data_IF_236024876761
#
_entry.id   IF_236024876761
#
_cell.length_a   1.000
_cell.length_b   1.000
_cell.length_c   1.000
_cell.angle_alpha   90.00
_cell.angle_beta   90.00
_cell.angle_gamma   90.00
#
_symmetry.space_group_name_H-M   'P 1'
#
loop_
_entity.id
_entity.type
_entity.pdbx_description
1 polymer ?
#
# COMPACT_ATOMS: atom_id res chain seq x y z
N UNK A 1 27.84 -17.08 -19.29
CA UNK A 1 27.00 -16.27 -19.81
C UNK A 1 25.54 -17.16 -19.78
N UNK A 2 25.06 -16.42 -18.47
CA UNK A 2 23.44 -16.94 -17.79
C UNK A 2 22.67 -15.50 -19.02
N UNK A 3 21.56 -16.30 -19.55
CA UNK A 3 20.72 -15.45 -20.20
C UNK A 3 19.61 -14.70 -19.35
N UNK A 4 19.75 -13.22 -19.03
CA UNK A 4 18.75 -12.36 -18.42
C UNK A 4 20.02 -11.00 -18.08
N UNK A 5 19.70 -9.56 -18.34
CA UNK A 5 20.72 -8.73 -18.12
C UNK A 5 20.73 -8.07 -16.61
N UNK A 6 20.99 -9.00 -15.73
CA UNK A 6 21.28 -8.48 -14.67
C UNK A 6 22.36 -7.60 -14.55
N UNK A 7 21.99 -5.92 -14.00
CA UNK A 7 23.08 -5.15 -13.93
C UNK A 7 24.11 -5.37 -12.64
N UNK A 8 25.32 -5.91 -13.16
CA UNK A 8 26.08 -6.47 -12.01
C UNK A 8 26.74 -4.76 -11.40
N UNK A 9 26.57 -4.47 -10.18
CA UNK A 9 27.43 -3.47 -9.44
C UNK A 9 28.49 -3.77 -8.54
N UNK A 10 29.66 -2.98 -8.69
CA UNK A 10 30.64 -3.81 -8.07
C UNK A 10 31.34 -2.19 -7.49
N UNK A 11 31.91 -2.36 -5.89
CA UNK A 11 32.34 -1.34 -5.34
C UNK A 11 33.68 -1.57 -5.38
N UNK A 12 34.55 -0.90 -5.62
CA UNK A 12 36.41 -0.76 -5.57
C UNK A 12 36.36 -0.20 -4.64
N UNK A 13 37.17 -0.21 -3.61
CA UNK A 13 37.90 0.01 -2.78
C UNK A 13 39.56 -0.15 -2.44
N UNK A 14 40.32 1.00 -3.21
CA UNK A 14 42.11 0.93 -2.77
C UNK A 14 42.59 1.34 -1.90
N UNK A 15 43.12 0.76 -1.17
CA UNK A 15 44.25 0.45 0.24
C UNK A 15 45.64 0.80 -0.41
N UNK A 16 46.28 1.71 -0.29
CA UNK A 16 47.40 1.64 -0.59
C UNK A 16 48.34 1.08 1.05
N UNK A 17 48.98 0.35 0.60
CA UNK A 17 49.93 -0.97 1.24
C UNK A 17 51.42 0.01 1.44
N UNK A 18 51.74 0.04 3.22
CA UNK A 18 53.07 0.43 3.24
C UNK A 18 53.58 -0.56 3.98
N UNK A 19 54.87 -0.54 3.43
CA UNK A 19 55.94 -1.47 4.49
C UNK A 19 57.27 -0.58 5.14
N UNK A 20 57.36 -0.89 6.03
CA UNK A 20 58.12 -0.34 6.96
C UNK A 20 59.93 -0.53 6.72
N UNK A 21 60.50 0.59 6.32
CA UNK A 21 62.08 0.51 6.02
C UNK A 21 62.69 0.54 6.88
N UNK A 22 63.46 -0.60 7.64
CA UNK A 22 64.02 -0.07 8.99
C UNK A 22 65.40 0.80 9.05
N UNK A 23 66.05 0.89 7.12
CA UNK A 23 67.17 1.12 7.26
C UNK A 23 67.11 2.84 7.03
N UNK A 24 65.49 2.94 6.71
CA UNK A 24 65.41 4.45 6.82
C UNK A 24 63.88 5.18 7.84
N UNK A 25 64.00 3.97 8.82
CA UNK A 25 63.42 4.43 9.74
C UNK A 25 61.54 5.21 9.78
N UNK A 26 61.44 4.39 8.15
CA UNK A 26 59.72 5.17 7.96
C UNK A 26 58.79 3.92 7.20
N UNK A 27 57.75 4.47 7.06
CA UNK A 27 56.65 3.67 6.41
C UNK A 27 56.73 3.79 4.72
N UNK A 28 57.56 3.00 3.51
CA UNK A 28 57.38 3.29 2.18
C UNK A 28 56.42 2.66 1.30
N UNK A 29 55.96 3.33 0.41
CA UNK A 29 55.07 2.85 -0.17
C UNK A 29 55.36 1.00 -1.00
N UNK A 30 54.66 0.26 -0.68
CA UNK A 30 54.76 -1.53 -0.72
C UNK A 30 53.99 -1.71 -1.89
N UNK A 31 52.77 -1.06 -1.87
CA UNK A 31 51.63 -1.38 -3.45
C UNK A 31 50.47 -0.59 -2.61
N UNK A 32 49.50 -1.32 -3.71
CA UNK A 32 47.58 -1.11 -3.64
C UNK A 32 47.23 -2.47 -3.25
N UNK A 33 46.03 -2.38 -2.25
CA UNK A 33 45.31 -3.42 -2.05
C UNK A 33 43.58 -3.37 -3.25
N UNK A 34 43.53 -3.68 -4.20
CA UNK A 34 42.07 -3.83 -4.61
C UNK A 34 41.32 -4.52 -4.21
N UNK A 35 40.05 -4.19 -3.46
CA UNK A 35 39.32 -5.40 -2.79
C UNK A 35 37.52 -4.32 -3.59
N UNK A 36 37.09 -5.72 -4.70
CA UNK A 36 36.17 -5.45 -5.19
C UNK A 36 34.52 -6.19 -4.50
N UNK A 37 34.15 -5.54 -4.09
CA UNK A 37 32.33 -5.58 -3.40
C UNK A 37 31.41 -5.76 -4.02
N UNK A 38 30.66 -7.00 -4.63
CA UNK A 38 29.25 -7.12 -5.32
C UNK A 38 28.45 -6.20 -3.91
N UNK A 39 28.14 -5.12 -4.70
CA UNK A 39 26.48 -4.11 -4.14
C UNK A 39 25.54 -4.47 -5.36
N UNK A 40 25.02 -4.99 -6.31
CA UNK A 40 24.32 -5.71 -6.61
C UNK A 40 23.13 -5.81 -5.88
N UNK A 41 22.53 -6.17 -5.33
CA UNK A 41 21.75 -6.70 -3.98
C UNK A 41 20.85 -5.18 -3.47
N UNK A 42 22.46 -4.50 -3.35
CA UNK A 42 22.00 -3.22 -2.78
C UNK A 42 21.25 -2.42 -3.54
N UNK A 43 22.00 -2.02 -4.57
CA UNK A 43 21.77 -1.58 -5.92
C UNK A 43 20.27 -1.57 -6.23
N UNK A 44 19.69 -3.00 -6.60
CA UNK A 44 19.07 -3.01 -6.63
C UNK A 44 17.55 -3.04 -6.01
N UNK A 45 17.96 -2.83 -4.74
CA UNK A 45 16.98 -2.92 -3.56
C UNK A 45 17.24 -1.18 -3.41
N UNK A 46 17.74 -0.47 -3.59
CA UNK A 46 17.98 1.15 -3.37
C UNK A 46 17.00 1.67 -4.97
N UNK A 47 17.29 0.85 -6.00
CA UNK A 47 16.50 1.12 -7.31
C UNK A 47 15.08 0.70 -6.95
N UNK A 48 14.42 0.07 -6.77
CA UNK A 48 13.11 -1.19 -6.43
C UNK A 48 12.43 -0.07 -5.22
N UNK A 49 13.00 0.84 -4.84
CA UNK A 49 12.70 1.42 -3.51
C UNK A 49 12.08 2.73 -4.33
N UNK A 50 13.00 3.02 -4.82
CA UNK A 50 13.02 5.03 -5.83
C UNK A 50 12.20 4.64 -6.77
N UNK A 51 12.24 3.59 -7.65
CA UNK A 51 10.83 3.48 -8.47
C UNK A 51 9.49 3.49 -7.84
N UNK A 52 9.41 2.16 -6.73
CA UNK A 52 8.27 2.61 -5.91
C UNK A 52 8.02 4.15 -5.23
N UNK A 53 8.64 4.89 -4.80
CA UNK A 53 8.45 6.18 -4.35
C UNK A 53 8.22 6.94 -5.68
N UNK A 54 8.40 7.21 -6.31
CA UNK A 54 8.36 7.81 -8.39
C UNK A 54 7.16 7.43 -8.50
N UNK A 55 6.43 5.87 -8.36
CA UNK A 55 5.00 5.74 -8.83
C UNK A 55 4.62 5.88 -7.84
N UNK A 56 4.67 6.06 -6.44
CA UNK A 56 3.34 6.47 -5.17
C UNK A 56 3.56 8.28 -5.89
N UNK A 57 4.29 8.47 -5.82
CA UNK A 57 3.95 10.26 -5.99
C UNK A 57 3.08 10.54 -7.55
N UNK A 58 3.46 9.88 -8.56
CA UNK A 58 2.60 10.06 -9.77
C UNK A 58 0.82 9.72 -9.40
N UNK A 59 0.42 8.30 -8.65
CA UNK A 59 -0.36 7.68 -8.13
C UNK A 59 -1.46 9.07 -6.86
N UNK A 60 -0.33 9.53 -6.61
CA UNK A 60 -1.07 10.69 -5.41
C UNK A 60 -1.40 11.71 -6.36
N UNK A 61 -0.58 12.44 -7.07
CA UNK A 61 -0.50 13.82 -7.97
C UNK A 61 -1.97 13.73 -8.78
N UNK A 62 -2.71 12.59 -9.24
CA UNK A 62 -3.40 12.57 -10.37
C UNK A 62 -4.94 12.95 -9.12
N UNK A 63 -4.88 12.33 -8.16
CA UNK A 63 -6.40 12.42 -7.47
C UNK A 63 -6.36 14.11 -6.49
N UNK A 64 -4.78 14.18 -6.37
CA UNK A 64 -4.78 15.52 -6.08
C UNK A 64 -5.36 16.90 -7.09
N UNK A 65 -4.87 16.56 -8.32
CA UNK A 65 -5.56 17.11 -9.30
C UNK A 65 -6.84 17.67 -9.76
N UNK A 66 -7.29 16.11 -9.41
CA UNK A 66 -8.79 16.15 -9.72
C UNK A 66 -9.07 17.04 -8.49
N UNK A 67 -9.22 16.38 -7.54
CA UNK A 67 -9.33 17.35 -6.30
C UNK A 67 -9.37 18.91 -6.57
N UNK A 68 -8.60 19.49 -7.23
CA UNK A 68 -7.87 20.92 -7.49
C UNK A 68 -8.91 21.21 -8.56
N UNK A 69 -9.37 20.68 -9.41
CA UNK A 69 -10.17 21.26 -10.81
C UNK A 69 -11.34 21.22 -10.31
N UNK A 70 -11.97 20.15 -9.16
CA UNK A 70 -13.16 19.89 -8.98
C UNK A 70 -13.77 21.12 -7.79
N UNK A 71 -12.70 22.02 -7.23
CA UNK A 71 -12.69 22.94 -6.28
C UNK A 71 -13.00 24.10 -7.35
N UNK A 72 -12.16 24.15 -8.61
CA UNK A 72 -11.79 25.54 -9.30
C UNK A 72 -13.60 25.04 -10.22
N UNK A 73 -14.12 24.30 -10.49
CA UNK A 73 -15.41 24.07 -11.19
C UNK A 73 -16.43 24.65 -9.26
N UNK A 74 -16.34 24.19 -8.79
CA UNK A 74 -17.48 24.31 -7.38
C UNK A 74 -17.18 26.28 -7.48
N UNK A 75 -16.50 27.24 -7.86
CA UNK A 75 -16.20 28.45 -7.61
C UNK A 75 -17.56 28.70 -8.83
N UNK A 76 -17.84 28.46 -9.76
CA UNK A 76 -18.42 28.94 -10.75
C UNK A 76 -20.22 28.99 -9.68
N UNK A 77 -20.31 30.24 -9.54
CA UNK A 77 -21.60 30.97 -9.33
C UNK A 77 -23.00 30.03 -9.99
N UNK A 78 -22.76 29.39 -11.07
CA UNK A 78 -24.19 29.64 -11.83
C UNK A 78 -24.29 28.11 -12.17
N UNK A 79 -23.57 27.32 -11.37
CA UNK A 79 -23.66 25.86 -10.92
C UNK A 79 -25.04 25.52 -10.15
N UNK A 80 -26.15 24.66 -10.68
CA UNK A 80 -27.07 24.39 -9.60
C UNK A 80 -26.32 23.73 -8.94
N UNK A 81 -28.04 23.20 -7.87
CA UNK A 81 -27.75 22.22 -6.04
C UNK A 81 -26.81 21.37 -6.47
N UNK A 82 -27.60 20.29 -7.55
CA UNK A 82 -27.47 19.09 -8.03
C UNK A 82 -26.21 18.89 -8.76
N UNK A 83 -25.23 19.52 -9.37
CA UNK A 83 -23.91 19.48 -10.07
C UNK A 83 -23.35 20.22 -8.77
N UNK A 84 -23.25 20.62 -8.25
CA UNK A 84 -21.95 20.92 -6.58
C UNK A 84 -22.56 20.11 -6.16
N UNK A 85 -23.52 18.67 -5.81
CA UNK A 85 -23.90 18.33 -5.03
C UNK A 85 -22.57 16.68 -5.71
N UNK A 86 -22.83 16.68 -6.95
CA UNK A 86 -22.02 15.78 -8.28
C UNK A 86 -20.22 15.96 -7.87
N UNK A 87 -20.22 17.19 -7.74
CA UNK A 87 -18.81 17.55 -7.27
C UNK A 87 -18.11 17.76 -6.37
N UNK A 88 -18.94 17.52 -5.63
CA UNK A 88 -18.59 17.36 -3.70
C UNK A 88 -18.17 15.94 -3.33
N UNK A 89 -19.54 15.27 -4.67
CA UNK A 89 -19.49 13.84 -4.19
C UNK A 89 -18.33 13.15 -4.88
N UNK A 90 -17.85 13.48 -6.02
CA UNK A 90 -16.22 13.36 -6.70
C UNK A 90 -15.20 13.86 -5.51
N UNK A 91 -14.91 14.71 -5.44
CA UNK A 91 -13.79 15.20 -4.01
C UNK A 91 -13.68 14.44 -2.84
N UNK A 92 -15.18 13.88 -2.56
CA UNK A 92 -15.46 12.72 -1.30
C UNK A 92 -14.15 11.39 -1.69
N UNK A 93 -14.66 11.00 -2.98
CA UNK A 93 -14.58 9.87 -3.38
C UNK A 93 -12.75 9.84 -3.76
N UNK A 94 -12.19 10.74 -4.31
CA UNK A 94 -10.88 10.99 -4.81
C UNK A 94 -9.87 11.57 -3.03
N UNK A 95 -10.52 11.99 -2.49
CA UNK A 95 -10.09 12.03 -0.55
C UNK A 95 -9.64 10.76 0.33
N UNK A 96 -11.19 9.66 -0.63
CA UNK A 96 -11.56 8.36 0.44
C UNK A 96 -10.14 7.47 -0.38
N UNK A 97 -9.89 7.71 -1.87
CA UNK A 97 -8.76 6.84 -2.30
C UNK A 97 -7.61 7.61 -1.80
N UNK A 98 -6.91 9.06 -1.81
CA UNK A 98 -5.49 9.07 -1.18
C UNK A 98 -5.95 8.89 0.37
N UNK A 99 -6.61 8.76 1.05
CA UNK A 99 -6.21 8.28 2.50
C UNK A 99 -6.26 6.41 2.88
N UNK A 100 -6.93 5.94 1.25
CA UNK A 100 -6.17 4.64 1.56
C UNK A 100 -4.79 4.25 0.66
N UNK A 101 -4.48 5.09 0.26
CA UNK A 101 -3.17 4.94 -0.50
C UNK A 101 -2.15 5.37 0.68
N UNK A 102 -2.48 6.39 1.13
CA UNK A 102 -1.37 7.21 2.57
C UNK A 102 -1.00 5.93 3.89
N UNK A 103 -2.39 5.02 4.07
CA UNK A 103 -2.75 3.88 4.36
C UNK A 103 -1.73 2.45 4.15
N UNK A 104 -1.48 2.18 2.55
CA UNK A 104 -1.11 1.23 2.53
C UNK A 104 0.92 1.77 2.16
N UNK A 105 0.86 3.39 2.27
CA UNK A 105 2.10 3.60 2.00
C UNK A 105 2.78 3.32 3.25
N UNK A 106 2.35 3.61 4.43
CA UNK A 106 2.50 3.07 6.49
C UNK A 106 2.79 1.82 6.13
N UNK A 107 1.63 1.22 6.14
CA UNK A 107 1.92 -0.51 6.06
C UNK A 107 3.28 -0.93 5.68
N UNK A 108 3.47 -0.38 4.25
CA UNK A 108 4.75 -0.55 3.58
C UNK A 108 5.94 -0.09 4.46
N UNK A 109 5.87 1.49 4.58
CA UNK A 109 6.99 1.43 5.74
C UNK A 109 7.05 1.02 6.94
N UNK A 110 6.48 0.19 7.65
CA UNK A 110 6.19 -0.28 8.72
C UNK A 110 7.40 -1.73 8.37
N UNK A 111 6.90 -2.53 7.65
CA UNK A 111 7.53 -3.69 7.40
C UNK A 111 8.42 -2.97 6.50
N UNK A 112 9.57 -2.55 6.26
CA UNK A 112 10.87 -1.90 5.41
C UNK A 112 11.56 -1.87 6.63
N UNK A 113 10.88 -1.26 7.85
CA UNK A 113 11.60 -0.90 9.00
C UNK A 113 12.03 -2.58 10.24
N UNK A 114 12.10 -3.36 9.63
CA UNK A 114 12.04 -4.55 10.31
C UNK A 114 10.97 -4.44 11.40
N UNK A 115 9.72 -3.67 11.79
CA UNK A 115 8.94 -3.51 12.90
C UNK A 115 7.60 -4.08 12.22
N UNK A 116 7.55 -5.76 12.22
CA UNK A 116 6.72 -6.60 11.52
C UNK A 116 5.34 -5.84 12.26
N UNK A 117 4.02 -5.71 11.58
CA UNK A 117 2.65 -5.26 11.98
C UNK A 117 2.78 -5.76 12.98
N UNK A 118 2.63 -4.85 13.96
CA UNK A 118 2.05 -4.92 15.47
C UNK A 118 0.50 -4.98 15.22
N UNK A 119 -0.36 -6.03 15.85
CA UNK A 119 -1.66 -6.38 15.99
C UNK A 119 -1.94 -6.41 17.01
N UNK A 120 -3.30 -5.13 17.86
CA UNK A 120 -3.67 -4.95 18.86
C UNK A 120 -5.21 -6.21 18.55
N UNK A 121 -4.81 -7.26 18.90
CA UNK A 121 -5.83 -8.85 18.89
C UNK A 121 -6.61 -8.44 20.07
N UNK A 122 -7.46 -8.63 19.95
CA UNK A 122 -8.92 -8.76 21.26
C UNK A 122 -10.21 -9.34 20.59
N UNK A 123 -11.02 -9.23 21.09
CA UNK A 123 -12.68 -10.03 20.58
C UNK A 123 -13.31 -8.88 20.01
N UNK A 124 -13.03 -9.29 18.65
CA UNK A 124 -13.57 -8.95 17.69
C UNK A 124 -15.06 -9.30 17.73
N UNK A 125 -16.29 -8.37 17.05
CA UNK A 125 -17.56 -8.77 16.43
C UNK A 125 -17.89 -8.61 14.97
N UNK A 126 -17.36 -10.01 14.77
CA UNK A 126 -17.72 -9.93 12.75
C UNK A 126 -18.49 -8.92 12.37
N UNK A 127 -19.75 -9.45 12.75
CA UNK A 127 -20.96 -8.16 11.87
C UNK A 127 -20.69 -6.87 12.27
N UNK A 128 -19.98 -6.57 13.58
CA UNK A 128 -20.42 -5.12 13.33
C UNK A 128 -19.39 -4.11 12.36
N UNK A 129 -18.16 -5.00 12.13
CA UNK A 129 -16.82 -4.90 11.52
C UNK A 129 -16.97 -5.04 10.06
N UNK A 130 -18.42 -5.65 9.19
CA UNK A 130 -18.75 -5.74 8.15
C UNK A 130 -19.58 -4.88 8.26
N UNK A 131 -20.85 -4.46 8.83
CA UNK A 131 -21.78 -3.43 8.65
C UNK A 131 -20.83 -1.84 8.48
N UNK A 132 -19.99 -1.71 9.39
CA UNK A 132 -18.93 -0.69 9.34
C UNK A 132 -18.31 -0.61 7.63
N UNK A 133 -17.56 -1.70 7.46
CA UNK A 133 -17.15 -1.80 6.25
C UNK A 133 -17.86 -1.61 5.15
N UNK A 134 -19.25 -2.07 5.23
CA UNK A 134 -20.34 -2.15 4.08
C UNK A 134 -20.69 -0.62 4.48
N UNK A 135 -20.92 -0.23 5.23
CA UNK A 135 -21.64 1.45 5.27
C UNK A 135 -20.76 2.57 4.39
N UNK A 136 -19.15 2.47 4.81
CA UNK A 136 -17.93 3.21 4.50
C UNK A 136 -18.33 2.74 2.66
N UNK A 137 -18.34 1.76 1.83
CA UNK A 137 -18.48 1.72 0.90
C UNK A 137 -19.98 1.93 -0.04
N UNK A 138 -20.99 1.94 0.54
CA UNK A 138 -22.61 1.77 0.27
C UNK A 138 -22.65 2.99 -0.83
N UNK A 139 -21.94 4.28 -1.05
CA UNK A 139 -22.25 5.07 -2.00
C UNK A 139 -21.82 4.80 -3.36
N UNK A 140 -20.66 3.62 -3.73
CA UNK A 140 -19.80 3.45 -4.42
C UNK A 140 -20.65 2.15 -5.20
N UNK A 141 -21.33 1.33 -4.37
CA UNK A 141 -22.46 0.11 -4.63
C UNK A 141 -23.85 0.81 -5.30
N UNK A 142 -24.07 1.60 -4.63
CA UNK A 142 -25.46 2.40 -5.19
C UNK A 142 -25.14 3.08 -6.96
N UNK A 143 -23.96 3.43 -6.71
CA UNK A 143 -23.16 4.18 -7.57
C UNK A 143 -23.48 3.55 -9.15
N UNK A 144 -22.68 2.45 -8.76
CA UNK A 144 -22.61 1.09 -9.80
C UNK A 144 -23.79 0.04 -10.10
N UNK A 145 -24.94 0.23 -9.19
CA UNK A 145 -26.18 -0.27 -8.88
C UNK A 145 -26.42 -1.79 -8.43
N UNK A 146 -24.78 -1.84 -7.81
CA UNK A 146 -24.72 -3.71 -6.83
C UNK A 146 -24.96 -4.13 -6.03
N UNK A 147 -25.44 -5.19 -5.77
CA UNK A 147 -26.23 -5.71 -4.82
C UNK A 147 -25.42 -6.50 -4.05
N UNK A 148 -25.72 -6.32 -2.44
CA UNK A 148 -24.65 -6.80 -1.81
C UNK A 148 -25.75 -7.70 -0.56
N UNK A 149 -25.07 -8.75 -1.21
CA UNK A 149 -25.55 -9.72 0.07
C UNK A 149 -25.25 -10.04 1.13
N UNK A 150 -25.66 -9.97 2.95
CA UNK A 150 -24.64 -10.48 4.08
C UNK A 150 -25.51 -11.94 4.54
N UNK A 151 -24.41 -12.64 4.15
CA UNK A 151 -24.84 -13.94 4.68
C UNK A 151 -23.41 -14.78 6.06
N UNK A 152 -24.20 -13.89 7.03
CA UNK A 152 -23.15 -13.91 8.23
C UNK A 152 -23.96 -15.27 8.93
N UNK A 153 -23.39 -15.98 9.59
CA UNK A 153 -24.57 -17.25 9.94
C UNK A 153 -24.18 -16.70 11.51
N UNK A 154 -25.12 -17.18 12.04
CA UNK A 154 -25.73 -17.33 13.51
C UNK A 154 -26.44 -18.47 14.13
N UNK A 155 -25.28 -18.82 15.43
CA UNK A 155 -24.99 -17.47 16.40
C UNK A 155 -23.27 -17.55 15.75
N UNK A 156 -22.60 -16.51 15.12
CA UNK A 156 -20.83 -16.25 14.97
C UNK A 156 -20.00 -15.63 16.39
N UNK A 157 -19.37 -16.69 17.10
CA UNK A 157 -18.36 -16.66 17.82
C UNK A 157 -17.55 -15.26 17.63
N UNK A 158 -17.23 -14.40 18.72
CA UNK A 158 -16.26 -13.88 18.88
C UNK A 158 -15.04 -13.62 17.67
N UNK A 159 -14.42 -13.17 16.74
CA UNK A 159 -12.79 -13.43 16.46
C UNK A 159 -11.60 -13.09 17.25
N UNK A 160 -10.86 -13.61 17.12
CA UNK A 160 -9.44 -12.94 17.80
C UNK A 160 -9.09 -11.74 17.17
N UNK A 161 -9.24 -10.82 17.10
CA UNK A 161 -8.44 -9.92 15.85
C UNK A 161 -8.10 -8.33 16.00
N UNK A 162 -7.43 -7.78 15.21
CA UNK A 162 -7.30 -6.58 15.56
C UNK A 162 -8.51 -6.00 14.92
N UNK A 163 -9.49 -4.84 15.16
CA UNK A 163 -10.51 -4.33 14.65
C UNK A 163 -10.39 -3.41 13.21
N UNK A 164 -9.29 -2.89 14.02
CA UNK A 164 -8.86 -1.31 12.77
C UNK A 164 -8.19 -2.06 11.50
N UNK A 165 -7.44 -2.99 11.69
CA UNK A 165 -6.84 -3.81 10.58
C UNK A 165 -8.09 -4.47 9.54
N UNK A 166 -8.27 -5.53 10.40
CA UNK A 166 -9.33 -5.79 9.91
C UNK A 166 -10.54 -5.58 9.10
N UNK A 167 -11.06 -4.13 9.59
CA UNK A 167 -12.02 -3.55 8.91
C UNK A 167 -11.48 -2.81 7.46
N UNK A 168 -9.97 -2.37 7.90
CA UNK A 168 -9.51 -1.87 6.90
C UNK A 168 -9.24 -2.93 5.41
N UNK A 169 -8.97 -4.45 5.75
CA UNK A 169 -8.97 -5.08 4.70
C UNK A 169 -9.89 -5.64 3.90
N UNK A 170 -11.00 -5.61 4.84
CA UNK A 170 -12.96 -5.66 4.28
C UNK A 170 -13.06 -4.71 3.22
N UNK A 171 -12.44 -3.30 3.90
CA UNK A 171 -12.90 -1.96 3.19
C UNK A 171 -11.79 -2.22 1.44
N UNK A 172 -10.74 -2.84 1.42
CA UNK A 172 -9.82 -2.87 0.56
C UNK A 172 -10.48 -3.89 -0.15
N UNK A 173 -10.97 -5.27 0.17
CA UNK A 173 -11.21 -5.91 -0.51
C UNK A 173 -12.88 -5.54 -1.19
N UNK A 174 -13.62 -4.85 -0.47
CA UNK A 174 -14.94 -4.49 -1.04
C UNK A 174 -15.00 -3.52 -2.32
N UNK A 175 -13.89 -2.38 -2.02
CA UNK A 175 -13.37 -1.35 -2.87
C UNK A 175 -13.05 -2.58 -4.36
N UNK A 176 -12.12 -3.29 -4.11
CA UNK A 176 -11.49 -4.43 -5.29
C UNK A 176 -12.92 -4.66 -6.22
N UNK A 177 -13.51 -5.35 -5.19
CA UNK A 177 -14.81 -5.97 -5.73
C UNK A 177 -15.93 -5.23 -6.31
N UNK A 178 -16.21 -4.11 -5.72
CA UNK A 178 -16.60 -2.89 -6.43
C UNK A 178 -16.03 -2.71 -8.21
N UNK A 179 -14.85 -2.44 -7.82
CA UNK A 179 -14.26 -1.93 -9.04
C UNK A 179 -14.15 -2.79 -9.96
N UNK A 180 -14.19 -4.13 -9.80
CA UNK A 180 -14.01 -5.32 -11.29
C UNK A 180 -15.19 -6.07 -11.14
N UNK A 181 -16.04 -5.64 -10.75
CA UNK A 181 -17.42 -6.16 -11.01
C UNK A 181 -18.51 -5.52 -12.26
N UNK A 182 -18.94 -6.09 -12.96
CA UNK A 182 -20.14 -5.46 -13.67
C UNK A 182 -21.28 -4.73 -12.95
N UNK A 183 -21.29 -3.56 -13.99
CA UNK A 183 -22.48 -2.99 -13.44
C UNK A 183 -24.35 -3.94 -12.79
N UNK A 184 -24.65 -3.78 -12.00
CA UNK A 184 -26.09 -4.55 -11.32
C UNK A 184 -25.55 -5.77 -11.16
N UNK A 185 -24.23 -6.37 -11.08
CA UNK A 185 -23.31 -7.71 -10.36
C UNK A 185 -23.91 -7.79 -8.93
N UNK A 186 -24.15 -8.95 -8.27
CA UNK A 186 -24.37 -9.30 -7.08
C UNK A 186 -22.89 -9.63 -6.58
N UNK A 187 -22.80 -9.31 -4.87
CA UNK A 187 -21.65 -9.00 -4.31
C UNK A 187 -21.97 -10.11 -3.21
N UNK A 188 -21.14 -10.84 -2.49
CA UNK A 188 -21.74 -11.74 -1.15
C UNK A 188 -20.87 -11.75 -0.04
N UNK A 189 -20.64 -11.00 0.78
CA UNK A 189 -20.04 -11.42 2.05
C UNK A 189 -20.64 -12.33 3.33
N UNK A 190 -19.43 -13.70 3.30
CA UNK A 190 -19.90 -14.84 4.10
C UNK A 190 -18.57 -14.94 5.11
N UNK A 191 -19.72 -15.19 6.30
CA UNK A 191 -18.64 -15.37 7.73
C UNK A 191 -19.77 -16.54 8.28
N UNK A 192 -18.49 -17.68 8.56
CA UNK A 192 -18.97 -18.99 8.91
C UNK A 192 -18.13 -19.37 9.96
N UNK A 193 -18.65 -19.91 10.99
CA UNK A 193 -17.43 -20.43 12.10
C UNK A 193 -16.37 -21.61 11.47
N UNK A 194 -15.17 -21.49 12.02
CA UNK A 194 -14.07 -22.21 11.57
C UNK A 194 -14.54 -23.38 11.15
N UNK A 195 -15.53 -24.57 12.40
CA UNK A 195 -15.29 -25.51 12.26
C UNK A 195 -16.24 -26.43 11.41
N UNK A 196 -17.33 -25.30 10.28
CA UNK A 196 -18.05 -25.25 9.60
C UNK A 196 -17.20 -25.51 8.17
N UNK A 197 -15.56 -25.20 7.87
CA UNK A 197 -15.36 -24.94 6.55
C UNK A 197 -14.52 -26.61 6.48
N UNK A 198 -14.52 -27.25 7.30
CA UNK A 198 -13.56 -28.80 7.20
C UNK A 198 -14.39 -30.34 7.00
N UNK A 199 -15.72 -29.52 6.51
CA UNK A 199 -16.69 -30.78 5.75
C UNK A 199 -17.20 -30.58 4.39
#
# INVERSE_FOLDING_TARGET
>A
MRPHGENLHYQLTVSPVTEFNEQLQQAVPAGHVFCLRDVSAFKNLDQVKSEFLATISHELKTPLASINLSLMLLQDERLDAARRQEIAGGIRSETQRLLGMVGQLIEVARLDAGRGIKLTLGPVRLPEVVRYATDIVRAQLTDKALRLSLKLAEPLPAALADVEKTTWVLINLLSNAIRYSPHGAGLTIRAVPWARWCS
#
